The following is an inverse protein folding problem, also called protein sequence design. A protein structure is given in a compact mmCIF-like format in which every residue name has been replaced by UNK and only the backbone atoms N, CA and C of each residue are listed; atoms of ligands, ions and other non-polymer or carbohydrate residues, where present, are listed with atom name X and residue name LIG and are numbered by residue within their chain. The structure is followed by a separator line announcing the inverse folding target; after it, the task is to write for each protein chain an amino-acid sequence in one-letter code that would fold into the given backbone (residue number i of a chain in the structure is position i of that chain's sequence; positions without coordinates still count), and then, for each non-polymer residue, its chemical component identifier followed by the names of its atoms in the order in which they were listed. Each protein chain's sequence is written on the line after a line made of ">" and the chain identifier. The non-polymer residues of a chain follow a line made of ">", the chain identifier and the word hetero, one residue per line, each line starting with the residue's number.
data_IF_678633957290
#
_entry.id   IF_678633957290
#
_cell.length_a   1.000
_cell.length_b   1.000
_cell.length_c   1.000
_cell.angle_alpha   90.00
_cell.angle_beta   90.00
_cell.angle_gamma   90.00
#
_symmetry.space_group_name_H-M   'P 1'
#
loop_
_entity.id
_entity.type
_entity.pdbx_description
1 polymer ?
#
# COMPACT_ATOMS: atom_id res chain seq x y z
N UNK A 1 11.73 -17.25 13.46
CA UNK A 1 13.23 -16.63 13.13
C UNK A 1 13.09 -15.82 12.58
N UNK A 2 13.58 -14.58 12.81
CA UNK A 2 13.15 -13.23 11.96
C UNK A 2 14.73 -12.71 11.17
N UNK A 3 14.81 -13.15 10.39
CA UNK A 3 15.85 -12.73 8.75
C UNK A 3 16.28 -11.95 9.22
N UNK A 4 17.57 -11.13 8.64
CA UNK A 4 18.01 -9.54 8.51
C UNK A 4 18.60 -9.48 7.81
N UNK A 5 17.71 -8.70 6.20
CA UNK A 5 18.09 -8.90 4.95
C UNK A 5 19.13 -7.53 5.40
N UNK A 6 20.18 -7.52 4.36
CA UNK A 6 20.79 -5.94 4.42
C UNK A 6 20.34 -5.31 3.15
N UNK A 7 20.38 -4.26 2.88
CA UNK A 7 20.31 -3.19 1.70
C UNK A 7 20.32 -3.51 0.13
N UNK A 8 21.92 -4.56 0.08
CA UNK A 8 22.28 -4.86 -1.07
C UNK A 8 21.13 -6.44 -1.39
N UNK A 9 21.09 -7.01 -0.48
CA UNK A 9 20.05 -8.13 -0.49
C UNK A 9 18.89 -8.21 -0.40
N UNK A 10 18.12 -7.19 -0.17
CA UNK A 10 16.89 -6.69 0.05
C UNK A 10 16.31 -6.26 -1.64
N UNK A 11 17.86 -5.76 -2.45
CA UNK A 11 17.81 -5.41 -4.10
C UNK A 11 17.69 -6.66 -4.47
N UNK A 12 17.67 -7.87 -4.60
CA UNK A 12 18.14 -8.85 -5.21
C UNK A 12 16.46 -9.61 -5.54
N UNK A 13 14.81 -9.07 -4.33
CA UNK A 13 13.97 -9.25 -4.61
C UNK A 13 12.89 -8.34 -4.79
N UNK A 14 13.56 -7.79 -6.31
CA UNK A 14 12.92 -6.50 -6.69
C UNK A 14 12.04 -6.93 -7.91
N UNK A 15 11.43 -8.22 -8.00
CA UNK A 15 10.43 -8.90 -8.96
C UNK A 15 11.00 -9.18 -10.01
N UNK A 16 12.55 -8.92 -10.09
CA UNK A 16 12.94 -8.76 -11.91
C UNK A 16 13.03 -10.26 -12.10
N UNK A 17 13.23 -11.21 -11.58
CA UNK A 17 13.20 -12.53 -11.66
C UNK A 17 12.18 -12.83 -11.41
N UNK A 18 10.97 -13.67 -12.44
CA UNK A 18 10.08 -13.91 -12.19
C UNK A 18 9.33 -15.25 -11.40
N UNK A 19 10.13 -16.19 -11.27
CA UNK A 19 10.36 -16.96 -10.27
C UNK A 19 10.78 -17.01 -8.40
N UNK A 20 11.49 -15.28 -8.22
CA UNK A 20 11.87 -14.95 -7.40
C UNK A 20 10.65 -14.15 -6.54
N UNK A 21 10.21 -13.86 -5.12
CA UNK A 21 9.63 -12.84 -4.55
C UNK A 21 9.99 -11.82 -4.19
N UNK A 22 8.92 -10.86 -3.75
CA UNK A 22 9.30 -9.82 -4.24
C UNK A 22 8.79 -9.06 -2.67
N UNK A 23 10.02 -8.56 -2.65
CA UNK A 23 10.29 -7.76 -0.69
C UNK A 23 10.24 -6.09 -0.65
N UNK A 24 9.22 -5.58 0.09
CA UNK A 24 9.52 -4.07 0.10
C UNK A 24 9.99 -4.18 1.64
N UNK A 25 10.61 -2.98 1.85
CA UNK A 25 10.92 -2.56 3.21
C UNK A 25 10.82 -1.30 3.71
N UNK A 26 10.21 -1.02 4.51
CA UNK A 26 9.11 -0.17 5.53
C UNK A 26 9.58 0.16 6.81
N UNK A 27 10.05 1.23 7.24
CA UNK A 27 10.55 1.69 8.51
C UNK A 27 11.53 0.43 9.13
N UNK A 28 12.46 -0.36 8.63
CA UNK A 28 13.39 -1.83 8.96
C UNK A 28 12.63 -2.65 8.75
N UNK A 29 11.13 -2.91 8.80
CA UNK A 29 10.59 -3.91 8.43
C UNK A 29 10.57 -4.65 7.32
N UNK A 30 10.84 -5.42 6.71
CA UNK A 30 10.63 -6.38 5.24
C UNK A 30 9.41 -7.31 5.15
N UNK A 31 8.66 -6.92 4.21
CA UNK A 31 7.28 -7.32 3.89
C UNK A 31 7.16 -8.22 2.29
N UNK A 32 7.09 -9.36 2.49
CA UNK A 32 6.62 -10.04 1.25
C UNK A 32 5.04 -9.47 0.61
N UNK A 33 5.79 -8.89 -0.48
CA UNK A 33 4.43 -8.53 -1.56
C UNK A 33 4.38 -9.18 -3.03
N UNK A 34 4.95 -10.34 -2.82
CA UNK A 34 4.66 -11.39 -4.03
C UNK A 34 3.33 -11.66 -4.56
N UNK A 35 2.01 -11.41 -3.67
CA UNK A 35 0.51 -12.23 -3.62
C UNK A 35 0.56 -10.44 -4.36
N UNK A 36 1.36 -9.24 -4.79
CA UNK A 36 0.56 -8.04 -5.31
C UNK A 36 1.75 -8.07 -6.72
N UNK A 37 2.25 -8.97 -6.90
CA UNK A 37 3.30 -8.59 -8.36
C UNK A 37 2.54 -8.17 -9.43
N UNK A 38 1.40 -8.04 -10.00
CA UNK A 38 1.08 -7.18 -10.51
C UNK A 38 1.40 -5.61 -10.45
N UNK A 39 1.79 -4.95 -9.41
CA UNK A 39 2.20 -3.66 -8.77
C UNK A 39 2.96 -3.65 -8.49
N UNK A 40 4.17 -4.45 -7.63
CA UNK A 40 5.25 -4.16 -7.71
C UNK A 40 6.46 -4.72 -8.34
N UNK A 41 5.74 -6.26 -8.84
CA UNK A 41 6.89 -6.10 -9.94
C UNK A 41 7.32 -5.82 -11.60
N UNK A 42 8.14 -5.84 -11.94
CA UNK A 42 8.37 -5.89 -13.44
C UNK A 42 7.58 -5.39 -14.11
N UNK A 43 7.45 -3.89 -14.41
CA UNK A 43 6.56 -2.93 -15.79
C UNK A 43 5.62 -2.79 -14.68
N UNK A 44 4.84 -2.97 -13.35
CA UNK A 44 4.24 -2.34 -12.67
C UNK A 44 4.25 -0.66 -12.08
N UNK A 45 3.03 -0.20 -11.84
CA UNK A 45 3.25 1.32 -11.08
C UNK A 45 3.59 1.89 -10.30
N UNK A 46 3.97 0.40 -9.23
CA UNK A 46 5.29 0.76 -7.89
C UNK A 46 6.37 -0.22 -8.27
N UNK A 47 6.75 -0.39 -8.84
CA UNK A 47 7.92 -1.29 -8.87
C UNK A 47 8.93 -0.82 -8.93
N UNK A 48 9.48 0.53 -8.44
CA UNK A 48 10.63 1.29 -7.91
C UNK A 48 10.66 1.04 -6.13
N UNK A 49 9.64 0.38 -5.97
CA UNK A 49 9.63 0.28 -4.47
C UNK A 49 10.30 -0.86 -3.97
N UNK A 50 10.57 -2.18 -5.07
CA UNK A 50 10.75 -3.61 -5.25
C UNK A 50 12.29 -3.34 -4.88
N UNK A 51 12.53 -4.45 -3.44
CA UNK A 51 13.66 -4.68 -3.27
C UNK A 51 14.54 -3.15 -2.45
N UNK A 52 13.33 -2.08 -2.28
CA UNK A 52 14.10 -1.44 -1.81
C UNK A 52 13.55 -0.87 -0.40
N UNK A 53 14.12 -0.09 0.71
CA UNK A 53 13.35 0.79 1.69
C UNK A 53 12.86 2.02 1.33
N UNK A 54 11.31 1.89 1.48
CA UNK A 54 9.93 3.05 1.23
C UNK A 54 9.84 3.90 1.83
N UNK A 55 9.97 4.10 3.12
CA UNK A 55 9.61 4.90 4.36
C UNK A 55 9.17 5.88 4.28
N UNK A 56 10.36 6.69 3.66
CA UNK A 56 10.13 8.12 2.80
C UNK A 56 9.06 8.59 2.06
N UNK A 57 9.04 7.64 0.81
CA UNK A 57 8.60 7.46 -0.45
C UNK A 57 7.28 7.39 0.56
N UNK A 58 6.42 6.26 0.88
CA UNK A 58 5.33 6.06 1.64
C UNK A 58 4.85 7.59 2.80
N UNK A 59 5.96 7.88 3.69
CA UNK A 59 5.92 9.38 4.60
C UNK A 59 5.16 10.43 3.26
N UNK A 60 5.74 10.37 2.10
CA UNK A 60 5.77 11.67 1.43
C UNK A 60 4.55 11.45 -0.07
N UNK A 61 4.26 9.96 0.18
CA UNK A 61 3.24 9.90 -0.35
C UNK A 61 3.34 10.03 -1.90
N UNK A 62 4.75 9.68 -2.79
CA UNK A 62 5.76 9.65 -3.84
C UNK A 62 6.27 8.61 -4.30
N UNK A 63 5.66 8.33 -5.17
CA UNK A 63 6.10 7.29 -5.94
C UNK A 63 7.91 7.57 -7.02
N UNK A 64 8.74 7.56 -6.39
CA UNK A 64 10.33 7.46 -6.90
C UNK A 64 11.63 7.48 -6.24
N UNK A 65 12.02 6.59 -6.86
CA UNK A 65 13.76 6.55 -6.85
C UNK A 65 13.93 6.92 -6.08
N UNK A 66 14.32 8.19 -6.15
CA UNK A 66 14.88 8.79 -5.15
C UNK A 66 14.62 9.67 -3.99
N UNK A 67 13.17 9.01 -3.74
CA UNK A 67 12.25 8.86 -2.07
C UNK A 67 12.23 7.82 -1.82
N UNK A 68 12.53 6.69 -2.17
CA UNK A 68 13.06 5.58 -1.62
C UNK A 68 14.33 5.18 -0.78
N UNK A 69 14.11 5.62 0.34
CA UNK A 69 15.00 5.44 1.49
C UNK A 69 14.85 5.68 3.00
N UNK A 70 15.03 5.23 3.70
CA UNK A 70 14.78 5.14 5.23
C UNK A 70 14.72 7.01 6.06
N UNK A 71 15.79 7.76 5.26
CA UNK A 71 15.74 9.28 5.89
C UNK A 71 14.16 9.96 6.13
N UNK A 72 13.97 9.65 7.05
CA UNK A 72 12.30 10.36 8.03
C UNK A 72 12.95 11.77 8.36
N UNK A 73 13.80 12.18 8.65
CA UNK A 73 14.67 13.61 9.31
C UNK A 73 13.85 15.07 8.79
N UNK A 74 13.45 15.09 7.51
CA UNK A 74 12.86 16.22 6.55
C UNK A 74 11.32 15.82 7.13
N UNK A 75 11.13 14.97 7.27
CA UNK A 75 9.58 14.67 7.18
C UNK A 75 8.87 15.61 8.33
N UNK A 76 7.63 16.09 8.01
CA UNK A 76 6.45 16.43 9.36
C UNK A 76 5.95 15.76 9.73
N UNK A 77 5.18 15.87 11.36
CA UNK A 77 4.62 14.95 11.96
C UNK A 77 3.20 14.39 11.49
N UNK A 78 2.65 15.26 9.91
CA UNK A 78 1.62 14.53 9.47
C UNK A 78 1.87 13.90 8.93
N UNK A 79 3.37 14.38 7.70
CA UNK A 79 3.78 12.41 6.78
C UNK A 79 4.32 11.59 7.46
N UNK A 80 4.70 11.60 8.80
CA UNK A 80 5.17 10.23 9.60
C UNK A 80 3.47 9.65 10.06
N UNK A 81 2.73 10.43 10.45
CA UNK A 81 1.73 10.19 10.70
C UNK A 81 0.94 9.31 9.36
N UNK A 82 0.86 9.53 8.40
CA UNK A 82 0.71 8.74 7.13
C UNK A 82 1.26 7.62 6.60
N UNK A 83 2.90 7.75 7.37
CA UNK A 83 3.78 6.11 7.50
C UNK A 83 3.36 5.44 8.00
N UNK A 84 2.45 5.74 9.32
CA UNK A 84 2.26 4.96 10.37
C UNK A 84 0.78 3.99 9.94
N UNK A 85 -0.11 5.00 9.11
CA UNK A 85 -1.07 4.33 8.27
C UNK A 85 -1.17 3.71 7.37
N UNK A 86 0.37 3.63 6.67
CA UNK A 86 0.82 2.35 5.77
C UNK A 86 1.25 1.87 6.56
N UNK A 87 1.93 1.33 7.06
CA UNK A 87 2.31 0.39 7.92
C UNK A 87 1.59 -0.17 8.54
N UNK A 88 0.39 0.13 8.75
CA UNK A 88 -0.90 -0.49 9.61
C UNK A 88 -1.63 -1.34 8.71
N UNK A 89 -1.57 -0.54 7.23
CA UNK A 89 -1.88 -1.18 6.17
C UNK A 89 -1.58 -2.30 5.66
N UNK A 90 0.16 -2.31 5.81
CA UNK A 90 0.84 -3.42 5.12
C UNK A 90 0.96 -4.61 6.16
N UNK A 91 0.90 -4.41 7.26
CA UNK A 91 0.86 -5.60 8.10
C UNK A 91 -0.29 -6.21 8.17
N UNK A 92 -1.42 -5.81 7.85
CA UNK A 92 -2.24 -5.98 7.47
C UNK A 92 -3.05 -7.39 6.49
N UNK A 93 -2.32 -6.80 5.00
CA UNK A 93 -1.93 -7.18 4.31
C UNK A 93 -1.12 -8.06 3.49
N UNK A 94 0.04 -7.97 4.13
CA UNK A 94 1.14 -8.58 3.57
C UNK A 94 2.15 -9.19 4.40
N UNK A 95 2.78 -10.36 4.69
CA UNK A 95 3.42 -11.17 6.02
C UNK A 95 4.63 -10.32 5.70
N UNK A 96 5.36 -10.57 7.24
CA UNK A 96 6.38 -9.81 7.29
C UNK A 96 7.56 -10.81 7.31
N UNK A 97 8.47 -10.73 7.01
CA UNK A 97 9.82 -11.70 6.12
C UNK A 97 11.03 -11.54 7.34
N UNK A 98 10.96 -10.86 7.57
CA UNK A 98 11.97 -10.03 8.62
C UNK A 98 12.50 -8.55 8.46
N UNK A 99 13.41 -8.46 8.84
CA UNK A 99 13.88 -6.97 9.22
C UNK A 99 14.87 -6.05 8.53
N UNK A 100 14.84 -5.11 7.96
CA UNK A 100 16.35 -4.78 7.44
C UNK A 100 17.25 -4.01 7.76
N UNK A 101 18.84 -4.58 8.18
CA UNK A 101 19.72 -3.74 8.29
C UNK A 101 20.22 -2.51 8.38
N UNK A 102 20.54 -1.91 9.33
CA UNK A 102 20.02 -0.12 9.17
C UNK A 102 21.68 -0.39 8.78
N UNK A 103 22.12 0.66 7.66
CA UNK A 103 23.57 0.70 7.37
C UNK A 103 24.47 2.08 8.28
N UNK A 104 24.75 1.36 9.65
CA UNK A 104 26.04 2.00 10.10
C UNK A 104 25.76 3.16 10.54
N UNK A 105 24.92 3.42 11.98
CA UNK A 105 25.20 4.06 12.90
C UNK A 105 24.78 3.14 14.23
N UNK A 106 25.45 3.28 15.39
CA UNK A 106 24.95 2.45 16.62
C UNK A 106 23.56 2.61 16.88
N UNK A 107 23.50 1.65 17.73
CA UNK A 107 21.73 1.54 18.61
C UNK A 107 21.83 2.42 19.43
N UNK A 108 20.85 3.90 19.23
CA UNK A 108 20.38 4.66 19.63
C UNK A 108 18.88 5.08 19.28
N UNK A 109 18.01 4.32 19.89
CA UNK A 109 16.89 4.19 20.57
C UNK A 109 16.47 2.88 20.83
N UNK A 110 16.61 2.72 22.34
CA UNK A 110 15.84 0.96 22.46
C UNK A 110 14.30 1.79 22.19
N UNK A 111 13.90 0.92 21.56
CA UNK A 111 12.44 0.59 21.34
C UNK A 111 12.00 -0.55 22.13
N UNK A 112 11.16 -0.29 23.37
CA UNK A 112 10.84 -1.28 24.01
C UNK A 112 10.21 -2.10 23.24
N UNK A 113 10.44 -3.44 23.04
CA UNK A 113 9.77 -4.73 22.52
C UNK A 113 8.28 -4.41 22.46
N UNK A 114 8.12 -3.65 22.23
CA UNK A 114 6.32 -3.42 22.79
C UNK A 114 5.57 -3.48 21.28
N UNK A 115 6.07 -3.81 20.08
CA UNK A 115 5.42 -3.60 18.67
C UNK A 115 5.31 -5.35 18.25
N UNK A 116 5.31 -6.11 19.03
CA UNK A 116 5.53 -7.85 18.76
C UNK A 116 4.76 -8.10 19.70
N UNK A 117 4.00 -7.96 20.39
CA UNK A 117 2.92 -8.47 21.13
C UNK A 117 1.18 -7.83 20.38
N UNK A 118 0.92 -9.07 19.58
CA UNK A 118 -0.34 -8.80 19.05
C UNK A 118 -1.47 -7.95 19.70
N UNK A 119 -1.91 -6.97 18.81
CA UNK A 119 -3.71 -6.39 19.38
C UNK A 119 -4.45 -7.13 18.46
N UNK A 120 -5.65 -7.73 19.45
CA UNK A 120 -6.90 -8.19 18.96
C UNK A 120 -8.15 -7.01 18.70
N UNK A 121 -8.12 -6.60 17.74
CA UNK A 121 -9.18 -5.36 17.61
C UNK A 121 -8.97 -5.48 15.65
N UNK A 122 -10.63 -5.56 15.91
CA UNK A 122 -11.29 -6.36 14.55
C UNK A 122 -11.48 -5.76 13.17
N UNK A 123 -11.56 -6.59 12.15
CA UNK A 123 -11.60 -5.90 11.11
C UNK A 123 -13.08 -5.84 10.28
N UNK A 124 -13.72 -4.29 10.98
CA UNK A 124 -14.68 -3.84 10.77
C UNK A 124 -15.16 -2.92 9.95
N UNK A 125 -13.54 -2.42 9.35
CA UNK A 125 -14.26 -0.47 8.69
C UNK A 125 -13.72 -0.90 7.39
N UNK A 126 -13.26 -2.21 6.83
CA UNK A 126 -12.73 -2.04 5.30
C UNK A 126 -14.12 -2.77 4.48
N UNK A 127 -15.02 -3.30 5.49
CA UNK A 127 -16.27 -3.98 4.53
C UNK A 127 -17.41 -2.55 4.43
N UNK A 128 -16.79 -1.40 4.92
CA UNK A 128 -17.88 -0.28 4.68
C UNK A 128 -17.29 0.67 3.25
N UNK A 129 -16.57 0.80 3.17
CA UNK A 129 -15.70 1.34 2.22
C UNK A 129 -16.30 0.50 0.56
N UNK A 130 -16.05 -0.44 0.45
CA UNK A 130 -17.03 -1.73 -0.58
C UNK A 130 -18.70 -1.55 -0.63
N UNK A 131 -18.99 -0.86 -0.12
CA UNK A 131 -20.15 -1.09 0.21
C UNK A 131 -20.88 0.40 -0.38
N UNK A 132 -20.21 1.53 0.35
CA UNK A 132 -20.35 2.62 -0.39
C UNK A 132 -19.58 2.83 -1.30
N UNK A 133 -18.60 2.17 -2.54
CA UNK A 133 -17.93 2.25 -3.26
C UNK A 133 -19.53 1.35 -4.11
N UNK A 134 -19.93 0.53 -4.22
CA UNK A 134 -21.15 -0.36 -5.06
C UNK A 134 -22.34 0.84 -4.98
N UNK A 135 -22.58 1.16 -3.22
CA UNK A 135 -24.10 1.95 -3.51
C UNK A 135 -23.99 3.30 -4.37
N UNK A 136 -22.92 4.16 -4.44
CA UNK A 136 -22.78 5.01 -5.43
C UNK A 136 -22.40 4.71 -7.09
N UNK A 137 -22.23 3.56 -7.32
CA UNK A 137 -21.90 3.19 -8.48
C UNK A 137 -23.29 2.65 -9.17
N UNK A 138 -24.28 2.25 -8.22
CA UNK A 138 -25.68 1.91 -8.42
C UNK A 138 -26.23 3.22 -8.64
N UNK A 139 -25.92 4.14 -7.78
CA UNK A 139 -26.83 5.60 -7.75
C UNK A 139 -26.81 6.28 -9.13
N UNK A 140 -25.59 5.90 -9.81
CA UNK A 140 -25.37 6.56 -10.64
C UNK A 140 -25.94 5.89 -12.42
N UNK A 141 -25.77 4.71 -12.03
CA UNK A 141 -26.71 3.79 -13.04
C UNK A 141 -27.88 3.79 -13.19
N UNK A 142 -28.60 4.01 -12.04
CA UNK A 142 -29.90 4.63 -12.07
C UNK A 142 -30.49 5.78 -12.10
N UNK A 143 -29.89 6.66 -12.49
CA UNK A 143 -29.68 7.85 -13.02
C UNK A 143 -29.70 8.11 -14.22
N UNK A 144 -28.78 6.96 -15.09
CA UNK A 144 -28.23 6.75 -16.11
C UNK A 144 -29.39 6.07 -17.24
N UNK A 145 -30.51 5.37 -16.29
CA UNK A 145 -31.52 4.92 -16.99
C UNK A 145 -32.80 6.10 -17.07
N UNK A 146 -32.85 6.73 -16.36
CA UNK A 146 -34.37 7.64 -16.07
C UNK A 146 -33.53 8.68 -17.52
N UNK A 147 -32.31 9.04 -17.70
CA UNK A 147 -32.16 10.38 -18.87
C UNK A 147 -32.36 9.30 -19.98
N UNK A 148 -32.58 7.76 -20.21
CA UNK A 148 -32.56 7.07 -21.29
C UNK A 148 -34.29 6.96 -21.92
N UNK A 149 -35.12 7.02 -20.84
CA UNK A 149 -36.58 7.63 -21.07
C UNK A 149 -36.74 7.95 -22.32
N UNK A 150 -37.31 7.94 -23.43
CA UNK A 150 -37.32 8.51 -24.24
C UNK A 150 -38.90 9.07 -24.29
N UNK A 151 -38.96 10.93 -25.20
CA UNK A 151 -40.02 11.20 -25.18
C UNK A 151 -41.22 10.79 -25.13
N UNK A 152 -42.75 10.71 -24.71
CA UNK A 152 -43.62 9.91 -24.87
C UNK A 152 -44.22 10.97 -26.26
N UNK A 153 -44.17 10.15 -27.33
CA UNK A 153 -44.50 9.91 -28.65
C UNK A 153 -46.06 9.82 -28.32
N UNK A 154 -46.47 11.39 -28.82
CA UNK A 154 -47.95 11.91 -29.07
C UNK A 154 -47.62 11.45 -30.35
N UNK A 155 -48.35 10.54 -31.00
CA UNK A 155 -49.01 10.60 -32.30
C UNK A 155 -50.45 11.41 -32.80
N UNK A 156 -50.69 12.02 -33.95
CA UNK A 156 -51.41 12.63 -34.56
C UNK A 156 -52.62 11.84 -34.59
N UNK A 157 -53.53 12.84 -34.51
CA UNK A 157 -54.88 12.34 -34.81
C UNK A 157 -56.09 12.52 -35.11
N UNK A 158 -57.33 12.94 -35.50
CA UNK A 158 -58.94 12.68 -35.06
C UNK A 158 -59.10 13.93 -34.08
N UNK A 159 -60.43 15.05 -34.61
CA UNK A 159 -61.19 15.26 -35.52
C UNK A 159 -61.10 16.49 -35.97
#
# INVERSE_FOLDING_TARGET
>A
MSHTFTASELSMYNGSEGDKPVYIAVKGIVYDVSASRDFYGKGGPYEVFAGRECSRALAIMKVDLAACNDNLADCTAQQLKTLEDWITKFNSKYAVVGKLAVGGCEPRFDVPDVILRSSPFTPGLVATLVVVGLLTILGAYVLYLDMQSPPPLVADGEL
#
